data_IF_790217865492
#
_entry.id   IF_790217865492
#
_cell.length_a   1.000
_cell.length_b   1.000
_cell.length_c   1.000
_cell.angle_alpha   90.00
_cell.angle_beta   90.00
_cell.angle_gamma   90.00
#
_symmetry.space_group_name_H-M   'P 1'
#
loop_
_entity.id
_entity.type
_entity.pdbx_description
1 polymer ?
#
# COMPACT_ATOMS: atom_id res chain seq x y z
N UNK A 1 -12.99 6.70 36.64
CA UNK A 1 -10.95 6.79 37.08
C UNK A 1 -10.92 5.80 35.92
N UNK A 2 -11.28 5.10 34.99
CA UNK A 2 -10.31 4.50 33.62
C UNK A 2 -10.27 5.69 32.25
N UNK A 3 -10.65 6.40 32.12
CA UNK A 3 -11.01 7.19 31.58
C UNK A 3 -9.35 8.45 31.92
N UNK A 4 -9.30 8.87 33.17
CA UNK A 4 -8.01 9.41 33.62
C UNK A 4 -6.75 8.69 33.69
N UNK A 5 -6.70 7.17 33.56
CA UNK A 5 -5.70 6.50 33.74
C UNK A 5 -4.89 6.28 32.42
N UNK A 6 -6.01 6.21 31.39
CA UNK A 6 -5.52 6.49 30.47
C UNK A 6 -4.93 7.73 29.20
N UNK A 7 -5.54 8.28 30.09
CA UNK A 7 -5.82 10.36 29.86
C UNK A 7 -6.01 10.36 28.50
N UNK A 8 -7.18 10.23 28.69
CA UNK A 8 -8.32 10.04 27.07
C UNK A 8 -9.05 11.58 27.71
N UNK A 9 -8.77 12.45 27.06
CA UNK A 9 -9.47 13.83 26.62
C UNK A 9 -10.62 14.19 25.61
N UNK A 10 -11.22 12.79 25.39
CA UNK A 10 -12.24 12.45 24.46
C UNK A 10 -13.26 11.77 25.12
N UNK A 11 -14.34 12.68 24.40
CA UNK A 11 -15.83 12.41 25.40
C UNK A 11 -16.03 10.63 24.68
N UNK A 12 -15.97 9.77 25.40
CA UNK A 12 -16.58 8.82 25.29
C UNK A 12 -18.29 8.20 26.04
N UNK A 13 -18.74 7.74 25.49
CA UNK A 13 -20.32 7.09 25.72
C UNK A 13 -20.40 5.69 25.92
N UNK A 14 -20.77 5.03 27.04
CA UNK A 14 -21.22 3.50 26.61
C UNK A 14 -22.72 3.50 26.62
N UNK A 15 -22.64 2.41 25.38
CA UNK A 15 -24.53 2.15 24.76
C UNK A 15 -24.48 0.62 25.12
N UNK A 16 -25.59 0.26 25.75
CA UNK A 16 -25.68 -1.08 25.45
C UNK A 16 -26.73 -1.30 24.46
N UNK A 17 -26.15 -2.48 23.60
CA UNK A 17 -26.99 -3.19 22.66
C UNK A 17 -27.30 -4.13 22.48
N UNK A 18 -28.38 -4.91 22.15
CA UNK A 18 -28.50 -6.22 21.74
C UNK A 18 -28.06 -6.74 20.17
N UNK A 19 -27.52 -6.16 19.09
CA UNK A 19 -27.17 -6.11 17.76
C UNK A 19 -25.84 -6.91 17.87
N UNK A 20 -25.07 -6.46 18.45
CA UNK A 20 -23.32 -7.09 18.67
C UNK A 20 -23.53 -7.97 19.80
N UNK A 21 -23.11 -9.35 19.62
CA UNK A 21 -22.23 -10.30 20.31
C UNK A 21 -20.72 -9.74 21.25
N UNK A 22 -19.98 -9.16 20.94
CA UNK A 22 -18.76 -8.28 21.19
C UNK A 22 -18.48 -6.81 21.40
N UNK A 23 -17.86 -6.59 22.32
CA UNK A 23 -17.84 -5.18 22.53
C UNK A 23 -17.27 -4.51 21.49
N UNK A 24 -17.57 -3.25 21.34
CA UNK A 24 -17.01 -2.65 19.67
C UNK A 24 -16.68 -1.11 19.93
N UNK A 25 -15.68 -0.26 19.86
CA UNK A 25 -15.65 0.77 19.53
C UNK A 25 -15.78 1.65 18.47
N UNK A 26 -16.76 2.52 18.16
CA UNK A 26 -17.50 3.59 17.27
C UNK A 26 -16.96 5.05 17.67
N UNK A 27 -16.68 5.22 16.04
CA UNK A 27 -16.17 7.07 16.23
C UNK A 27 -17.40 7.55 14.62
N UNK A 28 -18.04 8.95 15.71
CA UNK A 28 -18.08 9.71 14.70
C UNK A 28 -17.46 11.19 14.74
N UNK A 29 -16.98 11.61 14.32
CA UNK A 29 -15.99 12.79 14.54
C UNK A 29 -15.22 12.61 15.76
N UNK A 30 -15.78 13.82 16.66
CA UNK A 30 -14.68 13.36 17.60
C UNK A 30 -15.16 13.38 19.23
N UNK A 31 -16.60 12.51 19.17
CA UNK A 31 -17.58 11.64 19.72
C UNK A 31 -17.02 9.82 19.74
N UNK A 32 -16.67 9.38 20.80
CA UNK A 32 -16.52 7.71 20.89
C UNK A 32 -17.86 7.14 21.61
N UNK A 33 -17.88 5.86 21.14
CA UNK A 33 -19.06 5.13 21.71
C UNK A 33 -18.68 3.91 21.66
N UNK A 34 -18.69 3.35 23.03
CA UNK A 34 -18.50 1.57 23.23
C UNK A 34 -19.74 1.15 23.52
N UNK A 35 -20.46 0.29 21.87
CA UNK A 35 -20.97 -0.40 22.20
C UNK A 35 -21.09 -1.73 23.07
N UNK A 36 -21.71 -1.82 24.32
CA UNK A 36 -21.88 -3.35 24.78
C UNK A 36 -22.70 -3.88 25.02
N UNK A 37 -22.32 -5.48 24.10
CA UNK A 37 -23.49 -6.38 24.48
C UNK A 37 -24.15 -6.66 25.66
N UNK A 38 -25.86 -6.43 25.74
CA UNK A 38 -26.39 -6.98 26.86
C UNK A 38 -26.13 -8.26 27.25
N UNK A 39 -25.90 -9.21 26.63
CA UNK A 39 -26.17 -10.44 27.29
C UNK A 39 -24.92 -11.00 27.01
N UNK A 40 -23.71 -10.03 27.37
CA UNK A 40 -22.51 -10.29 27.74
C UNK A 40 -22.20 -11.02 29.10
N UNK A 41 -22.49 -12.21 29.67
CA UNK A 41 -21.62 -12.36 30.90
C UNK A 41 -20.41 -12.53 31.11
N UNK A 42 -19.68 -11.61 32.51
CA UNK A 42 -18.80 -11.48 32.78
C UNK A 42 -18.92 -10.43 34.11
N UNK A 43 -17.89 -11.09 34.67
CA UNK A 43 -17.66 -10.74 36.07
C UNK A 43 -17.21 -9.04 36.19
N UNK A 44 -17.65 -8.80 37.49
CA UNK A 44 -16.99 -7.35 37.40
C UNK A 44 -15.52 -7.21 36.99
N UNK A 45 -14.79 -7.99 36.88
CA UNK A 45 -13.23 -7.81 37.08
C UNK A 45 -13.03 -8.16 35.74
N UNK A 46 -13.74 -8.87 34.94
CA UNK A 46 -13.69 -9.20 33.39
C UNK A 46 -14.18 -8.11 32.80
N UNK A 47 -15.34 -7.34 33.02
CA UNK A 47 -15.99 -6.17 32.83
C UNK A 47 -15.08 -5.00 32.26
N UNK A 48 -14.12 -5.03 33.26
CA UNK A 48 -13.12 -3.96 33.84
C UNK A 48 -11.81 -3.89 33.03
N UNK A 49 -11.84 -5.22 32.34
CA UNK A 49 -10.57 -5.68 31.56
C UNK A 49 -10.64 -5.26 29.98
N UNK A 50 -12.56 -5.66 29.72
CA UNK A 50 -12.75 -5.51 28.33
C UNK A 50 -12.90 -4.00 28.23
N UNK A 51 -13.56 -3.31 29.30
CA UNK A 51 -13.34 -2.09 29.28
C UNK A 51 -12.61 -1.36 29.27
N UNK A 52 -11.27 -1.67 29.53
CA UNK A 52 -9.63 -1.45 29.38
C UNK A 52 -8.97 -1.61 28.54
N UNK A 53 -9.70 -2.57 27.08
CA UNK A 53 -9.07 -3.00 26.45
C UNK A 53 -9.53 -2.04 25.15
N UNK A 54 -11.08 -1.83 25.24
CA UNK A 54 -11.96 -1.16 23.96
C UNK A 54 -11.22 0.41 24.25
N UNK A 55 -10.82 1.17 25.11
CA UNK A 55 -10.69 2.34 25.79
C UNK A 55 -9.16 2.50 25.47
N UNK A 56 -8.43 1.56 25.78
CA UNK A 56 -7.30 1.40 24.82
C UNK A 56 -6.91 1.52 23.62
N UNK A 57 -7.61 0.88 22.42
CA UNK A 57 -8.40 1.40 20.88
C UNK A 57 -8.45 2.57 20.77
N UNK A 58 -8.92 3.84 22.12
CA UNK A 58 -9.16 4.93 21.57
C UNK A 58 -7.90 5.97 21.58
N UNK A 59 -7.29 5.25 23.04
CA UNK A 59 -6.39 6.18 23.10
C UNK A 59 -5.15 5.90 22.36
N UNK A 60 -4.94 5.07 21.46
CA UNK A 60 -4.23 4.39 20.65
C UNK A 60 -4.20 5.10 19.35
N UNK A 61 -5.39 5.50 19.20
CA UNK A 61 -6.07 6.00 17.64
C UNK A 61 -6.28 5.22 16.61
N UNK A 62 -6.54 3.44 16.94
CA UNK A 62 -7.09 2.09 16.36
C UNK A 62 -7.80 2.54 14.86
N UNK A 63 -8.48 3.23 15.35
CA UNK A 63 -9.67 3.52 14.36
C UNK A 63 -9.20 4.21 13.23
N UNK A 64 -8.28 5.22 13.50
CA UNK A 64 -7.86 6.20 12.23
C UNK A 64 -6.87 5.34 11.49
N UNK A 65 -5.28 4.22 12.41
CA UNK A 65 -4.97 3.41 11.80
C UNK A 65 -5.58 2.73 11.00
N UNK A 66 -6.74 1.96 11.42
CA UNK A 66 -7.41 1.25 10.33
C UNK A 66 -8.21 1.58 9.39
N UNK A 67 -8.87 3.01 9.53
CA UNK A 67 -9.60 3.20 8.29
C UNK A 67 -8.20 3.78 7.23
N UNK A 68 -6.85 4.27 7.22
CA UNK A 68 -6.07 4.62 7.00
C UNK A 68 -5.36 3.33 5.90
N UNK A 69 -5.43 2.18 6.41
CA UNK A 69 -5.01 0.86 5.68
C UNK A 69 -5.96 0.05 5.25
N UNK A 70 -7.42 0.45 5.34
CA UNK A 70 -8.43 0.62 4.50
C UNK A 70 -8.87 1.28 3.05
N UNK A 71 -8.22 2.29 3.42
CA UNK A 71 -8.13 3.25 2.65
C UNK A 71 -7.33 2.90 1.26
N UNK A 72 -5.61 2.31 2.13
CA UNK A 72 -4.59 2.19 1.00
C UNK A 72 -5.22 0.93 0.64
N UNK A 73 -5.99 0.11 0.99
CA UNK A 73 -6.48 -1.18 0.19
C UNK A 73 -7.39 -1.31 -0.71
N UNK A 74 -7.66 0.02 -0.56
CA UNK A 74 -8.88 -0.09 -1.72
C UNK A 74 -8.13 0.50 -2.92
N UNK A 75 -7.72 1.54 -2.82
CA UNK A 75 -6.43 1.77 -3.92
C UNK A 75 -5.55 0.65 -4.54
N UNK A 76 -4.93 0.11 -3.60
CA UNK A 76 -4.02 -1.02 -3.89
C UNK A 76 -4.78 -2.74 -3.87
N UNK A 77 -6.28 -3.11 -4.38
CA UNK A 77 -7.10 -4.23 -3.66
C UNK A 77 -6.45 -5.04 -5.27
N UNK A 78 -5.83 -4.97 -5.89
CA UNK A 78 -5.32 -6.05 -7.13
C UNK A 78 -4.26 -6.32 -6.61
N UNK A 79 -3.20 -5.58 -5.58
CA UNK A 79 -2.01 -5.93 -5.14
C UNK A 79 -2.51 -6.89 -3.76
N UNK A 80 -2.36 -8.18 -3.55
CA UNK A 80 -2.36 -9.34 -2.33
C UNK A 80 -1.57 -8.83 -1.82
N UNK A 81 -0.61 -8.27 -1.86
CA UNK A 81 0.21 -7.48 -0.39
C UNK A 81 -0.63 -6.65 0.33
N UNK A 82 -1.49 -6.21 -0.01
CA UNK A 82 -2.69 -5.64 0.86
C UNK A 82 -3.24 -5.89 1.71
N UNK A 83 -4.15 -7.28 1.30
CA UNK A 83 -4.65 -7.53 2.32
C UNK A 83 -3.75 -8.65 3.53
N UNK A 84 -2.44 -8.93 3.05
CA UNK A 84 -1.24 -9.18 4.10
C UNK A 84 -0.85 -7.91 4.96
N UNK A 85 -0.89 -7.27 4.59
CA UNK A 85 -0.53 -5.90 5.54
C UNK A 85 -1.38 -5.83 6.17
N UNK A 86 -2.89 -5.90 5.70
CA UNK A 86 -4.65 -5.07 6.97
C UNK A 86 -4.50 -6.55 7.87
N UNK A 87 -4.24 -7.64 7.49
CA UNK A 87 -4.35 -8.65 8.54
C UNK A 87 -2.95 -8.82 9.31
N UNK A 88 -2.33 -8.37 9.04
CA UNK A 88 -0.86 -7.94 10.11
C UNK A 88 -1.06 -7.01 10.95
N UNK A 89 -1.36 -5.84 10.05
CA UNK A 89 -1.73 -5.02 10.73
C UNK A 89 -2.41 -4.91 12.20
N UNK A 90 -3.99 -5.27 11.38
CA UNK A 90 -4.73 -5.98 12.76
C UNK A 90 -4.58 -6.58 13.71
N UNK A 91 -3.67 -7.68 13.46
CA UNK A 91 -2.95 -8.27 14.77
C UNK A 91 -2.32 -7.45 15.54
N UNK A 92 -1.16 -6.48 15.35
CA UNK A 92 -0.06 -6.15 15.44
C UNK A 92 -0.50 -4.73 16.43
N UNK A 93 -2.01 -4.45 16.18
CA UNK A 93 -3.35 -3.22 16.74
C UNK A 93 -3.45 -3.99 18.19
N UNK A 94 -4.14 -5.29 17.81
CA UNK A 94 -4.62 -6.22 19.07
C UNK A 94 -3.06 -6.34 20.12
N UNK A 95 -2.22 -7.06 19.81
CA UNK A 95 -1.41 -7.10 20.09
C UNK A 95 -0.25 -6.28 21.44
N UNK A 96 -0.79 -4.73 20.60
CA UNK A 96 -0.60 -3.41 21.51
C UNK A 96 -1.30 -3.28 22.73
N UNK A 97 -2.25 -3.36 22.26
CA UNK A 97 -3.75 -3.22 23.04
C UNK A 97 -3.19 -3.94 24.32
N UNK A 98 -3.22 -5.35 23.69
CA UNK A 98 -3.34 -6.31 24.72
C UNK A 98 -2.27 -6.03 26.33
N UNK A 99 -0.98 -5.54 25.27
CA UNK A 99 -0.06 -5.65 26.32
C UNK A 99 0.19 -4.44 27.02
N UNK A 100 -0.93 -3.15 26.67
CA UNK A 100 -1.61 -1.79 27.88
C UNK A 100 -2.21 -2.79 28.69
N UNK A 101 -2.90 -3.61 28.65
CA UNK A 101 -4.05 -4.40 29.50
C UNK A 101 -3.51 -5.28 30.42
N UNK A 102 -2.47 -6.11 29.98
CA UNK A 102 -2.19 -7.11 30.87
C UNK A 102 -1.16 -6.54 31.70
N UNK A 103 -1.30 -5.70 32.79
CA UNK A 103 -0.15 -6.03 33.69
C UNK A 103 0.49 -6.87 34.28
N UNK A 104 -0.11 -8.00 34.90
CA UNK A 104 0.44 -8.73 36.11
C UNK A 104 0.10 -10.19 35.16
N UNK A 105 0.66 -11.36 35.86
CA UNK A 105 0.52 -12.68 36.03
C UNK A 105 -0.59 -12.84 36.14
N UNK A 106 -1.57 -12.71 37.42
CA UNK A 106 -2.68 -12.94 36.87
C UNK A 106 -3.71 -12.23 36.33
N UNK A 107 -3.74 -11.03 36.14
CA UNK A 107 -4.70 -10.28 35.42
C UNK A 107 -4.49 -10.95 33.75
N UNK A 108 -3.58 -11.35 33.65
CA UNK A 108 -2.69 -12.06 32.39
C UNK A 108 -3.75 -13.38 32.16
N UNK A 109 -3.84 -13.61 33.04
CA UNK A 109 -4.76 -14.86 32.81
C UNK A 109 -6.10 -14.86 32.98
N UNK A 110 -6.88 -14.24 33.78
CA UNK A 110 -7.99 -13.66 33.92
C UNK A 110 -8.52 -13.11 32.52
N UNK A 111 -7.81 -11.97 31.87
CA UNK A 111 -7.55 -11.77 30.39
C UNK A 111 -8.09 -12.60 29.66
N UNK A 112 -7.34 -13.58 29.20
CA UNK A 112 -6.76 -14.30 28.47
C UNK A 112 -8.43 -15.29 28.38
N UNK A 113 -8.99 -15.44 29.89
CA UNK A 113 -9.99 -16.19 30.10
C UNK A 113 -11.37 -15.64 29.52
N UNK A 114 -11.22 -14.00 29.93
CA UNK A 114 -12.04 -13.27 29.07
C UNK A 114 -12.52 -13.43 27.47
N UNK A 115 -10.61 -13.34 27.20
CA UNK A 115 -10.83 -13.52 25.28
C UNK A 115 -11.30 -14.49 25.08
N UNK A 116 -10.91 -15.53 25.54
CA UNK A 116 -11.95 -16.68 25.10
C UNK A 116 -13.60 -16.96 25.28
N UNK A 117 -13.65 -16.37 26.03
CA UNK A 117 -14.99 -16.25 26.19
C UNK A 117 -15.88 -15.54 25.54
N UNK A 118 -15.39 -13.64 24.98
CA UNK A 118 -15.74 -13.55 24.10
C UNK A 118 -15.61 -13.65 22.91
N UNK A 119 -14.73 -14.79 22.18
CA UNK A 119 -14.64 -15.51 21.14
C UNK A 119 -14.93 -16.46 20.80
N UNK A 120 -15.73 -17.11 21.75
CA UNK A 120 -16.83 -18.58 22.04
C UNK A 120 -17.87 -18.05 21.88
N UNK A 121 -18.54 -16.59 22.20
CA UNK A 121 -19.66 -16.35 21.89
C UNK A 121 -20.27 -15.11 20.74
N UNK A 122 -18.97 -15.04 20.19
CA UNK A 122 -18.49 -14.52 18.56
C UNK A 122 -18.87 -15.37 17.56
N UNK A 123 -19.16 -16.66 17.90
CA UNK A 123 -19.19 -17.74 16.91
C UNK A 123 -20.62 -18.02 17.05
N UNK A 124 -21.38 -18.25 18.14
CA UNK A 124 -22.11 -19.17 18.09
C UNK A 124 -23.79 -17.99 17.33
N UNK A 125 -23.53 -17.22 17.00
CA UNK A 125 -24.48 -16.34 16.21
C UNK A 125 -24.25 -15.81 14.74
N UNK A 126 -23.31 -16.55 14.39
CA UNK A 126 -22.67 -16.09 12.85
C UNK A 126 -22.92 -16.87 11.87
N UNK A 127 -23.67 -17.65 11.63
CA UNK A 127 -24.22 -18.38 10.39
C UNK A 127 -23.53 -17.35 9.31
N UNK A 128 -23.14 -17.24 8.48
CA UNK A 128 -22.38 -16.60 7.62
C UNK A 128 -23.01 -17.60 6.22
N UNK A 129 -23.36 -17.82 5.56
CA UNK A 129 -23.74 -18.68 4.35
C UNK A 129 -22.53 -18.84 3.54
N UNK A 130 -21.67 -20.38 3.78
CA UNK A 130 -20.74 -20.66 3.07
C UNK A 130 -20.31 -20.11 1.73
N UNK A 131 -19.24 -19.49 1.69
CA UNK A 131 -19.00 -18.67 0.39
C UNK A 131 -17.35 -17.99 0.93
N UNK A 132 -17.48 -17.47 1.85
CA UNK A 132 -15.99 -16.13 1.94
C UNK A 132 -15.18 -16.84 3.39
N UNK A 133 -14.21 -17.36 3.35
CA UNK A 133 -13.30 -17.72 4.26
C UNK A 133 -12.75 -16.89 5.09
N UNK A 134 -13.49 -16.17 6.22
CA UNK A 134 -13.28 -15.13 6.75
C UNK A 134 -12.90 -15.85 8.49
N UNK A 135 -13.33 -16.80 8.26
CA UNK A 135 -13.29 -17.36 9.78
C UNK A 135 -12.09 -18.73 10.47
N UNK A 136 -11.32 -18.47 9.01
CA UNK A 136 -9.73 -19.03 9.71
C UNK A 136 -9.45 -18.38 10.11
N UNK A 137 -9.17 -16.50 9.65
CA UNK A 137 -8.48 -15.40 10.34
C UNK A 137 -8.43 -15.42 11.58
N UNK A 138 -9.99 -15.43 12.28
CA UNK A 138 -10.02 -15.44 13.64
C UNK A 138 -9.77 -16.21 14.60
N UNK A 139 -9.45 -17.56 14.53
CA UNK A 139 -8.96 -18.34 15.38
C UNK A 139 -7.22 -18.47 15.30
N UNK A 140 -6.50 -18.13 13.99
CA UNK A 140 -5.56 -17.47 13.80
C UNK A 140 -5.05 -16.63 15.08
N UNK A 141 -5.40 -15.67 14.60
CA UNK A 141 -5.55 -14.41 16.07
C UNK A 141 -5.68 -14.57 16.90
N UNK A 142 -6.18 -14.89 17.86
CA UNK A 142 -6.66 -14.91 18.98
C UNK A 142 -5.47 -16.18 19.41
N UNK A 143 -5.16 -17.01 18.85
CA UNK A 143 -3.84 -18.02 19.16
C UNK A 143 -2.58 -17.13 19.50
N UNK A 144 -2.25 -16.35 18.07
CA UNK A 144 -1.03 -15.52 18.11
C UNK A 144 -1.51 -14.52 19.26
N UNK A 145 -2.41 -14.05 19.67
CA UNK A 145 -2.70 -13.18 20.69
C UNK A 145 -2.11 -13.94 21.81
N UNK A 146 -2.96 -15.45 22.24
CA UNK A 146 -2.46 -16.11 23.73
C UNK A 146 -0.90 -16.09 23.83
N UNK A 147 -0.48 -16.56 22.78
CA UNK A 147 1.27 -17.36 22.17
C UNK A 147 1.68 -15.58 23.03
N UNK A 148 1.65 -14.81 22.13
CA UNK A 148 2.03 -13.58 22.83
C UNK A 148 2.09 -12.85 24.22
N UNK A 149 1.43 -13.20 24.94
CA UNK A 149 0.78 -12.59 26.41
C UNK A 149 1.29 -13.70 27.44
N UNK A 150 1.53 -15.51 26.55
CA UNK A 150 1.34 -16.33 27.93
C UNK A 150 3.68 -16.21 27.71
N UNK A 151 4.01 -16.28 26.28
CA UNK A 151 5.21 -15.95 26.16
C UNK A 151 6.01 -14.81 26.81
N UNK A 152 5.99 -15.44 28.28
CA UNK A 152 7.31 -13.81 28.81
C UNK A 152 8.64 -14.05 27.88
N UNK A 153 8.40 -13.43 26.51
CA UNK A 153 9.54 -13.05 25.75
C UNK A 153 10.18 -11.58 26.39
N UNK A 154 11.45 -12.21 27.05
CA UNK A 154 12.52 -11.57 27.57
C UNK A 154 12.75 -12.02 26.13
N UNK A 155 12.54 -10.21 25.29
CA UNK A 155 12.61 -9.88 23.36
C UNK A 155 14.27 -9.49 23.86
N UNK A 156 14.81 -10.35 24.05
CA UNK A 156 16.25 -10.05 23.33
C UNK A 156 15.91 -9.91 22.15
N UNK A 157 16.29 -9.57 20.97
CA UNK A 157 16.53 -9.12 19.79
C UNK A 157 17.25 -9.81 19.27
N UNK A 158 16.99 -11.27 18.99
CA UNK A 158 18.10 -11.97 18.53
C UNK A 158 17.87 -11.32 16.98
N UNK A 159 19.95 -11.19 16.83
CA UNK A 159 20.42 -10.39 15.40
C UNK A 159 19.58 -11.42 14.28
N UNK A 160 18.98 -12.34 14.57
CA UNK A 160 18.22 -13.01 13.92
C UNK A 160 16.83 -12.37 13.10
N UNK A 161 16.32 -11.90 14.38
CA UNK A 161 15.27 -11.09 14.01
C UNK A 161 15.17 -9.75 13.66
N UNK A 162 16.05 -9.25 14.21
CA UNK A 162 16.79 -7.57 13.43
C UNK A 162 17.05 -7.93 11.91
N UNK A 163 18.04 -8.89 11.27
CA UNK A 163 18.22 -9.67 10.16
C UNK A 163 16.81 -9.53 9.17
N UNK A 164 15.86 -10.43 9.67
CA UNK A 164 14.69 -10.76 8.75
C UNK A 164 14.05 -9.51 9.02
N UNK A 165 13.72 -8.73 9.79
CA UNK A 165 13.40 -7.00 9.68
C UNK A 165 14.05 -6.05 8.94
N UNK A 166 15.31 -6.54 8.85
CA UNK A 166 16.09 -5.26 7.87
C UNK A 166 16.09 -5.59 6.57
N UNK A 167 15.84 -6.92 5.82
CA UNK A 167 16.47 -7.43 4.97
C UNK A 167 15.08 -7.07 4.03
N UNK A 168 14.28 -6.91 4.08
CA UNK A 168 13.18 -6.47 3.14
C UNK A 168 13.40 -5.12 2.93
N UNK A 169 13.66 -4.18 3.70
CA UNK A 169 14.25 -2.60 3.70
C UNK A 169 15.28 -2.49 2.53
N UNK A 170 16.41 -3.73 3.47
CA UNK A 170 17.80 -3.16 2.61
C UNK A 170 17.28 -3.91 0.97
N UNK A 171 16.58 -4.85 0.31
CA UNK A 171 16.19 -5.23 -0.67
C UNK A 171 15.19 -4.28 -1.47
N UNK A 172 14.36 -3.51 -0.81
CA UNK A 172 14.06 -2.78 -1.36
C UNK A 172 14.71 -1.27 -1.59
N UNK A 173 15.96 -1.23 -1.35
CA UNK A 173 16.59 0.10 -1.19
C UNK A 173 17.28 -0.39 -2.55
N UNK A 174 17.82 -1.36 -2.82
CA UNK A 174 18.42 -1.97 -3.86
C UNK A 174 17.73 -2.09 -5.22
N UNK A 175 16.49 -2.50 -5.04
CA UNK A 175 15.71 -3.00 -6.05
C UNK A 175 15.17 -1.67 -6.73
N UNK A 176 15.22 -0.49 -6.15
CA UNK A 176 14.54 1.33 -6.39
C UNK A 176 16.08 1.90 -6.27
N UNK A 177 17.04 1.45 -6.42
CA UNK A 177 18.76 2.06 -6.48
C UNK A 177 18.71 1.59 -8.22
N UNK A 178 18.75 0.02 -8.40
CA UNK A 178 18.98 -0.72 -10.01
C UNK A 178 17.88 -0.10 -10.60
N UNK A 179 16.69 0.61 -10.31
CA UNK A 179 15.67 0.65 -11.16
C UNK A 179 16.65 2.45 -12.26
N UNK A 180 17.54 2.55 -11.22
CA UNK A 180 18.27 4.13 -12.02
C UNK A 180 19.43 3.57 -12.95
N UNK A 181 19.76 2.31 -12.93
CA UNK A 181 20.75 1.90 -13.34
C UNK A 181 20.09 0.62 -15.04
N UNK A 182 19.01 0.49 -14.93
CA UNK A 182 18.04 -0.46 -15.88
C UNK A 182 17.36 0.40 -16.07
N UNK A 183 17.54 1.09 -16.96
CA UNK A 183 16.16 2.37 -18.11
C UNK A 183 16.05 0.81 -19.05
N UNK A 184 14.71 0.61 -18.30
CA UNK A 184 14.25 -0.73 -19.96
C UNK A 184 13.84 0.12 -20.76
N UNK A 185 14.58 0.33 -21.47
CA UNK A 185 14.08 1.42 -23.05
C UNK A 185 14.15 0.07 -24.11
N UNK A 186 12.27 0.40 -24.63
CA UNK A 186 11.35 -0.49 -25.45
C UNK A 186 12.10 -0.55 -26.90
N UNK A 187 12.97 -0.94 -26.87
CA UNK A 187 13.89 -1.13 -28.19
C UNK A 187 13.35 -1.71 -29.47
N UNK A 188 11.90 -2.00 -29.01
CA UNK A 188 10.66 -2.77 -29.81
C UNK A 188 10.44 -1.60 -30.49
N UNK A 189 11.12 -1.43 -32.25
CA UNK A 189 10.61 -0.73 -32.96
C UNK A 189 10.16 -1.60 -34.01
N UNK A 190 8.88 -1.99 -34.07
CA UNK A 190 8.20 -2.38 -35.06
C UNK A 190 8.32 -2.91 -36.64
N UNK A 191 8.58 -3.75 -37.36
CA UNK A 191 9.38 -4.00 -38.12
C UNK A 191 8.64 -3.29 -39.30
N UNK A 192 7.06 -2.82 -39.06
CA UNK A 192 6.64 -2.16 -39.58
C UNK A 192 6.75 -0.61 -39.69
N UNK A 193 7.25 -0.24 -38.91
CA UNK A 193 8.07 1.50 -38.62
C UNK A 193 9.21 1.75 -39.06
N UNK A 194 9.74 0.28 -38.89
CA UNK A 194 11.55 0.27 -39.78
C UNK A 194 11.52 0.54 -41.18
N UNK A 195 10.22 -0.03 -42.22
CA UNK A 195 10.05 0.11 -43.27
C UNK A 195 9.90 1.80 -43.60
N UNK A 196 8.84 2.12 -42.63
CA UNK A 196 7.84 3.63 -43.06
C UNK A 196 9.08 4.94 -42.05
N UNK A 197 10.34 4.23 -41.44
CA UNK A 197 11.17 5.32 -41.18
C UNK A 197 12.04 5.24 -42.18
N UNK A 198 12.03 6.47 -43.40
CA UNK A 198 13.27 6.89 -43.81
C UNK A 198 14.28 7.22 -42.69
N UNK A 199 15.87 7.06 -42.74
CA UNK A 199 16.67 7.32 -42.27
C UNK A 199 17.23 8.56 -43.36
N UNK A 200 17.51 9.66 -42.65
CA UNK A 200 17.73 10.24 -43.25
C UNK A 200 19.64 10.22 -43.27
N UNK A 201 20.16 10.05 -44.50
CA UNK A 201 21.60 9.67 -44.72
C UNK A 201 22.25 10.26 -45.52
N UNK A 202 23.46 11.04 -45.58
CA UNK A 202 24.45 11.68 -46.26
C UNK A 202 24.22 11.13 -47.98
N UNK A 203 23.93 9.87 -47.98
CA UNK A 203 23.91 8.91 -49.80
C UNK A 203 22.55 9.49 -49.78
N UNK A 204 21.54 9.44 -49.73
CA UNK A 204 19.81 9.36 -49.91
C UNK A 204 19.04 10.69 -50.27
N UNK A 205 19.85 11.65 -48.96
CA UNK A 205 19.04 12.65 -48.95
C UNK A 205 19.94 14.24 -49.35
N UNK A 206 19.03 15.26 -49.93
CA UNK A 206 19.72 16.45 -50.08
C UNK A 206 19.00 17.60 -49.94
N UNK A 207 19.44 18.74 -50.04
CA UNK A 207 18.53 19.70 -49.75
C UNK A 207 19.07 20.84 -51.35
N UNK A 208 18.23 21.23 -51.68
CA UNK A 208 18.52 22.36 -52.43
C UNK A 208 17.87 23.64 -52.06
N UNK A 209 18.55 25.29 -52.58
CA UNK A 209 18.33 26.12 -51.94
C UNK A 209 17.40 26.72 -53.02
N UNK A 210 16.05 26.99 -52.39
CA UNK A 210 15.01 27.54 -53.95
C UNK A 210 14.90 29.01 -53.47
N UNK A 211 14.70 29.90 -54.54
CA UNK A 211 14.53 30.88 -55.23
C UNK A 211 14.16 32.40 -53.82
N UNK A 212 13.52 31.73 -52.62
CA UNK A 212 13.36 32.64 -51.63
C UNK A 212 13.98 32.20 -50.52
N UNK A 213 15.03 31.38 -50.70
CA UNK A 213 16.26 31.78 -49.31
C UNK A 213 15.78 30.22 -48.40
N UNK A 214 14.75 29.37 -48.93
CA UNK A 214 14.45 28.22 -47.86
C UNK A 214 14.88 27.09 -48.55
N UNK A 215 14.88 25.86 -47.45
CA UNK A 215 15.72 24.81 -48.51
C UNK A 215 14.36 23.32 -48.22
N UNK A 216 14.82 23.05 -49.75
CA UNK A 216 14.22 22.08 -50.07
C UNK A 216 14.57 20.67 -50.15
N UNK A 217 14.13 20.23 -49.45
CA UNK A 217 14.63 18.16 -48.59
C UNK A 217 14.17 17.40 -49.85
N UNK A 218 14.74 16.71 -49.90
CA UNK A 218 14.69 15.39 -50.97
C UNK A 218 15.49 14.11 -50.46
N UNK A 219 14.41 13.30 -50.56
CA UNK A 219 14.86 11.68 -50.07
C UNK A 219 14.60 10.54 -51.26
N UNK A 220 15.60 10.08 -52.00
CA UNK A 220 15.63 9.43 -52.75
C UNK A 220 15.04 10.00 -54.26
N UNK A 221 15.08 11.28 -54.85
CA UNK A 221 15.25 12.19 -55.56
C UNK A 221 13.69 12.62 -55.32
N UNK A 222 12.84 12.09 -54.26
CA UNK A 222 11.30 12.25 -54.25
C UNK A 222 11.49 13.78 -53.05
N UNK A 223 10.86 14.98 -53.65
CA UNK A 223 10.26 15.94 -52.83
C UNK A 223 9.65 15.72 -51.41
N UNK A 224 10.23 16.55 -50.28
CA UNK A 224 9.79 15.77 -49.10
C UNK A 224 9.04 16.77 -48.52
N UNK A 225 9.61 17.93 -48.31
CA UNK A 225 9.16 19.23 -47.91
C UNK A 225 10.04 20.86 -48.02
N UNK A 226 9.57 22.06 -47.57
CA UNK A 226 10.52 22.90 -47.59
C UNK A 226 10.85 23.47 -45.98
N UNK A 227 12.10 23.65 -45.75
CA UNK A 227 12.42 24.27 -44.42
C UNK A 227 13.16 25.21 -44.52
N UNK A 228 12.97 26.47 -43.44
CA UNK A 228 13.55 27.66 -43.51
C UNK A 228 14.83 27.93 -42.67
N UNK A 229 14.98 26.92 -42.20
CA UNK A 229 16.93 26.30 -41.07
C UNK A 229 16.95 24.91 -41.37
N UNK A 230 18.38 24.78 -41.17
CA UNK A 230 18.72 23.24 -41.15
C UNK A 230 18.91 22.77 -40.07
N UNK A 231 18.42 23.38 -38.87
CA UNK A 231 19.16 22.95 -37.91
C UNK A 231 18.97 21.93 -37.28
N UNK A 232 17.59 21.34 -37.98
CA UNK A 232 17.15 19.66 -37.28
C UNK A 232 17.59 18.62 -38.28
N UNK A 233 18.18 18.56 -39.56
CA UNK A 233 18.90 18.26 -40.45
C UNK A 233 20.09 17.86 -40.78
N UNK A 234 20.64 17.96 -39.57
CA UNK A 234 22.32 17.82 -39.06
C UNK A 234 22.97 16.37 -40.72
N UNK A 235 22.22 15.47 -40.95
CA UNK A 235 22.41 14.61 -41.20
C UNK A 235 22.59 14.68 -43.18
N UNK A 236 21.89 15.57 -43.35
CA UNK A 236 21.96 16.07 -44.45
C UNK A 236 22.77 16.56 -45.10
N UNK A 237 24.42 15.91 -45.48
CA UNK A 237 25.51 16.49 -45.89
C UNK A 237 25.68 18.03 -47.38
N UNK A 238 24.20 17.69 -48.13
CA UNK A 238 24.51 17.64 -49.50
C UNK A 238 23.72 18.64 -49.41
N UNK A 239 24.12 20.04 -49.97
CA UNK A 239 23.23 21.28 -50.19
C UNK A 239 23.58 21.83 -51.19
N UNK A 240 22.68 21.74 -52.18
CA UNK A 240 22.86 22.32 -53.74
C UNK A 240 22.32 23.90 -53.67
N UNK A 241 23.47 24.75 -53.96
CA UNK A 241 23.19 26.27 -54.32
C UNK A 241 21.65 26.51 -55.04
N UNK A 242 21.40 25.81 -55.85
CA UNK A 242 20.11 25.86 -57.02
C UNK A 242 19.72 24.66 -57.81
N UNK A 243 18.94 24.85 -58.51
CA UNK A 243 18.32 23.93 -59.06
C UNK A 243 19.41 23.45 -60.22
N UNK A 244 19.94 24.20 -60.89
CA UNK A 244 20.67 24.16 -61.97
C UNK A 244 22.13 23.25 -61.61
N UNK A 245 22.29 23.56 -60.24
CA UNK A 245 23.70 22.77 -59.91
C UNK A 245 23.06 21.44 -59.81
N UNK A 246 22.23 21.11 -59.30
CA UNK A 246 21.10 20.04 -58.87
C UNK A 246 21.75 18.95 -59.90
N UNK A 247 20.26 19.92 -60.96
CA UNK A 247 20.40 18.90 -62.23
C UNK A 247 21.86 19.01 -63.34
N UNK A 248 22.96 19.04 -63.26
CA UNK A 248 24.21 19.31 -63.61
C UNK A 248 25.08 18.01 -63.01
N UNK A 249 25.12 17.65 -61.96
CA UNK A 249 25.29 16.56 -61.23
C UNK A 249 24.64 15.08 -61.04
N UNK A 250 23.49 15.05 -61.79
CA UNK A 250 22.63 14.07 -61.47
C UNK A 250 22.33 13.72 -63.17
#
# INVERSE_FOLDING_TARGET
QQLQHLNIEKRVDLLSTTYFNTPIVYRRHMHYWILWPKDLDLSDQEQLLVLRHELAHIHHHDITIKNIIYLLSIFYWWNPLGSFIRKKADLLLELRVDKTVAFSSQETTTYLECLLKIFQKSKTNFSIPSGIGFCSSGKSMIVQRFNYLTNDTDSRMSIRGLIMKLLPIILSVIIYAGSFIFILEASYIPESVKESTLQLTSENSYAVINASGTYDIYIYQQYVETVTSMKYYTDIQKIYSNYKEFYNEN
#
